data_IF_130486267686
#
_entry.id   IF_130486267686
#
_cell.length_a   1.000
_cell.length_b   1.000
_cell.length_c   1.000
_cell.angle_alpha   90.00
_cell.angle_beta   90.00
_cell.angle_gamma   90.00
#
_symmetry.space_group_name_H-M   'P 1'
#
loop_
_entity.id
_entity.type
_entity.pdbx_description
1 polymer ?
#
# COMPACT_ATOMS: atom_id res chain seq x y z
N UNK A 1 -13.33 -3.04 -11.52
CA UNK A 1 -13.57 -4.33 -10.17
C UNK A 1 -12.73 -4.94 -9.97
N UNK A 2 -12.55 -6.03 -11.07
CA UNK A 2 -11.53 -7.40 -10.86
C UNK A 2 -10.26 -6.83 -10.57
N UNK A 3 -9.62 -5.34 -11.05
CA UNK A 3 -8.24 -5.09 -10.51
C UNK A 3 -8.38 -5.12 -8.67
N UNK A 4 -9.22 -4.30 -8.25
CA UNK A 4 -9.30 -4.11 -6.94
C UNK A 4 -9.73 -5.71 -6.46
N UNK A 5 -10.48 -6.27 -6.99
CA UNK A 5 -10.35 -7.65 -6.27
C UNK A 5 -9.09 -8.76 -6.44
N UNK A 6 -8.12 -8.58 -7.39
CA UNK A 6 -6.74 -9.15 -7.23
C UNK A 6 -5.90 -8.06 -6.18
N UNK A 7 -5.69 -6.91 -5.96
CA UNK A 7 -4.88 -5.95 -5.40
C UNK A 7 -5.58 -6.66 -3.50
N UNK A 8 -6.85 -6.66 -3.64
CA UNK A 8 -6.76 -6.88 -1.99
C UNK A 8 -6.34 -8.34 -1.83
N UNK A 9 -6.28 -9.06 -2.68
CA UNK A 9 -5.88 -10.96 -2.39
C UNK A 9 -4.17 -10.74 -2.30
N UNK A 10 -3.90 -9.75 -2.97
CA UNK A 10 -1.79 -9.75 -3.06
C UNK A 10 -2.10 -9.19 -1.24
N UNK A 11 -2.54 -7.91 -1.15
CA UNK A 11 -2.72 -7.23 -0.20
C UNK A 11 -3.16 -8.43 1.07
N UNK A 12 -4.09 -9.52 1.15
CA UNK A 12 -4.21 -10.39 2.20
C UNK A 12 -2.83 -11.24 2.07
N UNK A 13 -2.38 -11.83 1.07
CA UNK A 13 -0.92 -12.47 1.10
C UNK A 13 0.49 -11.74 1.91
N UNK A 14 0.42 -10.65 1.24
CA UNK A 14 1.59 -9.60 2.23
C UNK A 14 1.37 -9.67 3.17
N UNK A 15 0.13 -9.30 3.95
CA UNK A 15 -0.25 -9.30 5.31
C UNK A 15 0.21 -10.77 6.03
N UNK A 16 0.05 -11.40 5.11
CA UNK A 16 0.70 -13.64 5.63
C UNK A 16 1.68 -13.05 6.12
N UNK A 17 2.73 -13.16 4.85
CA UNK A 17 4.21 -13.05 5.23
C UNK A 17 4.91 -12.24 5.88
N UNK A 18 3.81 -11.04 6.05
CA UNK A 18 4.54 -9.45 6.98
C UNK A 18 4.21 -10.36 8.31
N UNK A 19 3.43 -10.98 8.83
CA UNK A 19 2.93 -11.73 10.38
C UNK A 19 3.96 -12.90 10.29
N UNK A 20 4.31 -13.86 9.63
CA UNK A 20 5.17 -14.91 10.01
C UNK A 20 6.34 -14.47 9.49
N UNK A 21 6.81 -13.39 9.17
CA UNK A 21 8.04 -12.59 9.15
C UNK A 21 8.33 -11.76 10.48
N UNK A 22 7.23 -10.79 11.26
CA UNK A 22 6.69 -11.24 12.87
C UNK A 22 7.42 -11.88 13.59
N UNK A 23 6.74 -13.40 13.36
CA UNK A 23 7.15 -14.45 14.35
C UNK A 23 8.08 -14.85 14.12
N UNK A 24 8.75 -14.49 12.96
CA UNK A 24 9.95 -14.58 12.83
C UNK A 24 11.16 -14.37 13.29
N UNK A 25 11.07 -12.82 13.61
CA UNK A 25 11.86 -11.39 14.57
C UNK A 25 11.59 -12.15 15.87
N UNK A 26 10.23 -12.31 16.08
CA UNK A 26 10.36 -12.77 17.57
C UNK A 26 10.81 -13.82 18.19
N UNK A 27 11.30 -15.01 17.37
CA UNK A 27 12.07 -16.20 17.91
C UNK A 27 13.65 -15.46 17.39
N UNK A 28 14.31 -14.90 16.74
CA UNK A 28 15.37 -13.98 16.59
C UNK A 28 15.74 -13.76 18.26
N UNK A 29 14.91 -12.73 18.53
CA UNK A 29 14.89 -11.50 19.96
C UNK A 29 14.57 -13.01 20.74
N UNK A 30 13.70 -13.62 21.28
CA UNK A 30 14.28 -14.84 22.18
C UNK A 30 15.50 -15.59 22.07
N UNK A 31 16.15 -16.15 20.89
CA UNK A 31 17.08 -16.68 20.80
C UNK A 31 18.57 -15.55 21.00
N UNK A 32 17.93 -14.11 20.93
CA UNK A 32 19.36 -13.53 21.71
C UNK A 32 19.42 -12.95 22.95
N UNK A 33 18.15 -13.39 23.86
CA UNK A 33 18.27 -13.17 24.67
C UNK A 33 18.74 -14.57 25.86
N UNK A 34 18.54 -15.90 25.15
CA UNK A 34 19.02 -17.06 25.50
C UNK A 34 20.64 -17.39 25.29
N UNK A 35 21.25 -16.49 24.55
CA UNK A 35 22.86 -16.15 24.28
C UNK A 35 23.02 -14.99 25.04
N UNK A 36 22.61 -14.36 25.89
CA UNK A 36 22.65 -12.90 26.63
C UNK A 36 23.05 -14.23 28.25
N UNK A 37 22.06 -14.63 28.29
CA UNK A 37 21.98 -15.95 29.43
C UNK A 37 22.95 -16.78 29.69
N UNK A 38 23.27 -17.28 28.96
CA UNK A 38 24.18 -18.52 28.78
C UNK A 38 25.71 -17.64 28.60
N UNK A 39 25.78 -16.71 27.81
CA UNK A 39 27.05 -15.87 28.03
C UNK A 39 27.08 -15.45 29.64
N UNK A 40 26.35 -14.89 30.67
CA UNK A 40 26.39 -14.67 31.64
C UNK A 40 26.93 -15.97 32.52
N UNK A 41 26.46 -16.73 32.30
CA UNK A 41 26.53 -17.93 33.52
C UNK A 41 28.31 -18.38 32.84
N UNK A 42 28.72 -18.42 31.38
CA UNK A 42 29.97 -18.54 31.08
C UNK A 42 31.39 -17.78 32.00
N UNK A 43 30.63 -16.10 32.25
CA UNK A 43 31.46 -15.33 32.81
C UNK A 43 31.68 -15.64 34.41
N UNK A 44 30.53 -16.48 34.70
CA UNK A 44 30.62 -16.92 36.31
C UNK A 44 31.59 -17.92 35.90
N UNK A 45 31.37 -18.89 35.39
CA UNK A 45 32.42 -20.04 35.39
C UNK A 45 33.60 -19.70 35.20
N UNK A 46 34.35 -18.56 34.27
CA UNK A 46 35.34 -18.45 34.15
C UNK A 46 35.75 -17.34 35.25
N UNK A 47 35.20 -16.34 36.29
CA UNK A 47 35.52 -16.35 37.33
C UNK A 47 35.69 -17.07 38.23
N UNK A 48 35.17 -17.94 38.27
CA UNK A 48 35.90 -19.65 39.15
C UNK A 48 36.79 -19.95 38.86
N UNK A 49 37.15 -20.21 37.51
CA UNK A 49 38.58 -20.88 36.80
C UNK A 49 39.35 -19.47 38.03
N UNK A 50 39.56 -18.18 37.35
CA UNK A 50 40.45 -17.14 37.63
C UNK A 50 41.02 -17.40 39.05
N UNK A 51 39.94 -17.78 40.09
CA UNK A 51 39.80 -18.14 41.33
C UNK A 51 40.37 -19.36 42.15
N UNK A 52 40.47 -20.49 40.90
CA UNK A 52 40.98 -21.59 40.87
C UNK A 52 42.60 -21.27 40.95
N UNK A 53 43.11 -20.80 39.74
CA UNK A 53 44.32 -20.39 39.11
C UNK A 53 44.69 -19.35 40.22
N UNK A 54 44.63 -18.57 41.03
CA UNK A 54 44.63 -17.53 42.48
C UNK A 54 45.14 -18.80 43.46
N UNK A 55 44.26 -19.52 43.48
CA UNK A 55 44.46 -20.22 44.68
C UNK A 55 45.59 -21.64 44.20
N UNK A 56 46.00 -21.97 42.90
CA UNK A 56 46.95 -22.51 42.76
C UNK A 56 47.87 -22.30 42.58
N UNK A 57 47.98 -20.60 42.27
CA UNK A 57 49.58 -19.90 42.61
C UNK A 57 49.90 -19.77 44.18
N UNK A 58 48.65 -19.25 44.77
CA UNK A 58 49.17 -19.43 46.36
C UNK A 58 49.76 -20.90 46.93
N UNK A 59 49.22 -22.36 46.60
CA UNK A 59 49.65 -23.12 46.43
C UNK A 59 51.35 -23.25 46.24
N UNK A 60 51.43 -23.33 44.86
CA UNK A 60 52.50 -22.90 44.74
C UNK A 60 53.57 -22.38 44.90
N UNK A 61 53.10 -20.86 45.53
CA UNK A 61 54.57 -20.24 46.76
C UNK A 61 54.47 -21.23 47.83
N UNK A 62 53.48 -21.31 48.38
CA UNK A 62 53.55 -22.18 49.61
C UNK A 62 54.64 -23.32 49.54
N UNK A 63 54.94 -24.24 48.15
CA UNK A 63 55.22 -25.37 48.05
C UNK A 63 56.72 -24.63 47.84
N UNK A 64 57.11 -23.72 47.31
CA UNK A 64 58.06 -23.31 46.68
C UNK A 64 59.20 -23.02 48.13
N UNK A 65 58.34 -22.35 49.52
CA UNK A 65 58.79 -21.70 50.54
C UNK A 65 59.56 -23.08 51.05
N UNK A 66 58.07 -24.37 51.36
CA UNK A 66 58.59 -25.49 52.03
C UNK A 66 59.74 -25.72 51.35
N UNK A 67 60.05 -25.73 50.09
CA UNK A 67 61.29 -26.34 49.13
C UNK A 67 62.28 -25.62 49.61
N UNK A 68 62.32 -24.45 49.64
CA UNK A 68 63.54 -23.89 50.17
C UNK A 68 64.39 -24.13 51.28
N UNK A 69 63.32 -24.56 52.40
CA UNK A 69 63.27 -25.07 54.02
C UNK A 69 63.80 -26.36 53.99
N UNK A 70 63.59 -27.21 53.31
CA UNK A 70 64.21 -28.26 53.09
C UNK A 70 65.47 -28.09 52.51
N UNK A 71 66.38 -27.24 51.85
CA UNK A 71 67.64 -26.92 51.24
C UNK A 71 67.92 -28.12 50.19
N UNK A 72 69.06 -29.02 50.28
CA UNK A 72 68.66 -29.90 49.12
C UNK A 72 68.15 -30.46 48.56
N UNK A 73 67.61 -31.24 49.67
CA UNK A 73 66.21 -32.36 49.19
C UNK A 73 65.06 -31.71 48.66
N UNK A 74 65.11 -30.45 49.06
CA UNK A 74 63.95 -29.69 48.22
C UNK A 74 64.21 -29.02 47.19
N UNK A 75 64.94 -29.12 45.98
CA UNK A 75 65.31 -28.98 44.74
C UNK A 75 64.50 -29.45 43.76
N UNK A 76 64.53 -30.59 43.67
CA UNK A 76 63.11 -31.67 42.66
C UNK A 76 61.94 -30.83 42.93
N UNK A 77 61.57 -30.62 44.26
CA UNK A 77 60.23 -29.53 44.72
C UNK A 77 59.69 -28.16 44.06
N UNK A 78 61.26 -27.28 44.15
CA UNK A 78 61.06 -25.81 44.21
C UNK A 78 60.94 -26.21 42.32
N UNK A 79 61.54 -27.10 41.54
CA UNK A 79 61.25 -26.49 39.98
C UNK A 79 60.22 -26.77 39.79
N UNK A 80 59.58 -28.18 40.38
CA UNK A 80 57.27 -28.15 40.14
C UNK A 80 57.03 -27.38 40.65
N UNK A 81 57.04 -26.47 42.05
CA UNK A 81 56.71 -25.13 42.41
C UNK A 81 56.74 -24.09 41.37
N UNK A 82 57.69 -24.01 40.90
CA UNK A 82 57.69 -23.04 40.15
C UNK A 82 57.12 -23.01 38.74
N UNK A 83 57.21 -24.60 38.36
CA UNK A 83 56.50 -24.81 36.64
C UNK A 83 54.78 -24.56 37.39
N UNK A 84 54.46 -25.24 38.42
CA UNK A 84 52.83 -25.04 38.91
C UNK A 84 52.31 -23.86 38.87
N UNK A 85 53.43 -23.03 39.46
CA UNK A 85 52.89 -21.21 39.39
C UNK A 85 53.27 -20.85 38.22
N UNK A 86 54.15 -21.14 37.06
CA UNK A 86 54.05 -20.48 35.74
C UNK A 86 53.24 -20.78 35.26
N UNK A 87 51.96 -22.11 35.24
CA UNK A 87 50.73 -22.67 34.61
C UNK A 87 49.71 -22.05 35.36
N UNK A 88 49.86 -21.65 36.77
CA UNK A 88 48.54 -20.67 37.08
C UNK A 88 48.74 -19.19 36.67
N UNK A 89 49.42 -18.68 36.56
CA UNK A 89 49.85 -17.19 36.04
C UNK A 89 49.03 -17.69 34.45
N UNK A 90 49.89 -18.39 33.29
CA UNK A 90 49.00 -18.46 32.54
C UNK A 90 47.18 -18.94 32.23
N UNK A 91 46.86 -19.84 32.95
CA UNK A 91 45.57 -19.83 33.42
C UNK A 91 44.70 -18.91 33.76
N UNK A 92 45.31 -17.88 34.52
CA UNK A 92 44.62 -16.60 34.91
C UNK A 92 44.40 -15.52 33.59
N UNK A 93 45.62 -15.42 33.00
CA UNK A 93 45.34 -14.69 31.90
C UNK A 93 44.94 -15.03 30.71
N UNK A 94 44.74 -16.29 30.72
CA UNK A 94 43.50 -16.72 29.40
C UNK A 94 42.41 -16.67 29.97
N UNK A 95 41.99 -17.10 31.33
CA UNK A 95 40.41 -16.38 31.98
C UNK A 95 40.35 -14.74 31.51
N UNK A 96 41.27 -13.86 32.16
CA UNK A 96 40.68 -12.65 31.66
C UNK A 96 40.70 -12.49 30.22
N UNK A 97 41.62 -13.17 29.52
CA UNK A 97 41.48 -13.02 27.95
C UNK A 97 39.87 -13.36 27.24
N UNK A 98 39.22 -14.60 27.89
CA UNK A 98 38.25 -15.33 27.44
C UNK A 98 37.03 -14.23 28.19
N UNK A 99 37.13 -13.98 29.47
CA UNK A 99 35.89 -12.83 29.94
C UNK A 99 36.32 -11.54 28.77
N UNK A 100 37.52 -10.75 28.75
CA UNK A 100 37.15 -9.73 27.10
C UNK A 100 36.23 -10.53 26.66
N UNK A 101 36.09 -11.55 25.81
CA UNK A 101 35.52 -11.88 24.38
C UNK A 101 34.06 -11.88 24.93
N UNK A 102 33.75 -12.66 26.07
CA UNK A 102 32.46 -13.15 26.10
C UNK A 102 31.74 -11.93 26.38
N UNK A 103 32.32 -10.73 26.98
CA UNK A 103 31.94 -9.20 27.53
C UNK A 103 31.94 -8.52 26.51
N UNK A 104 32.37 -8.60 25.61
CA UNK A 104 32.72 -7.88 23.89
C UNK A 104 31.25 -8.82 22.88
N UNK A 105 31.45 -9.93 23.43
CA UNK A 105 30.15 -10.95 22.60
C UNK A 105 28.74 -10.35 23.31
N UNK A 106 28.46 -10.38 24.80
CA UNK A 106 27.36 -9.62 24.75
C UNK A 106 27.32 -8.48 24.78
N UNK A 107 28.17 -7.34 24.51
CA UNK A 107 27.63 -5.89 23.97
C UNK A 107 27.11 -6.21 23.01
N UNK A 108 27.57 -6.71 21.75
CA UNK A 108 27.65 -7.21 20.35
C UNK A 108 25.78 -8.01 20.52
N UNK A 109 25.40 -8.85 21.09
CA UNK A 109 24.70 -8.95 21.53
C UNK A 109 23.06 -8.02 21.66
N UNK A 110 23.25 -7.26 22.66
CA UNK A 110 22.56 -6.58 22.94
C UNK A 110 22.23 -5.58 21.80
N UNK A 111 23.28 -5.14 21.43
CA UNK A 111 23.05 -4.19 19.99
C UNK A 111 21.91 -5.01 19.08
N UNK A 112 22.50 -6.23 18.75
CA UNK A 112 22.02 -7.01 18.12
C UNK A 112 20.60 -7.08 18.39
N UNK A 113 19.92 -7.28 19.25
CA UNK A 113 18.80 -7.27 20.05
C UNK A 113 17.69 -6.10 19.97
N UNK A 114 18.47 -5.15 19.79
CA UNK A 114 17.77 -3.62 19.72
C UNK A 114 16.97 -3.58 18.39
N UNK A 115 18.47 -3.45 17.15
CA UNK A 115 18.19 -3.83 15.70
C UNK A 115 17.01 -4.82 15.93
N UNK A 116 17.10 -5.41 16.25
CA UNK A 116 15.66 -7.33 15.76
C UNK A 116 14.27 -6.43 16.64
N UNK A 117 14.50 -5.66 17.40
CA UNK A 117 13.68 -5.30 18.12
C UNK A 117 12.86 -3.98 17.19
N UNK A 118 13.47 -3.21 16.89
CA UNK A 118 13.34 -2.42 15.61
C UNK A 118 13.15 -2.47 14.67
N UNK A 119 12.68 -3.51 14.37
CA UNK A 119 12.45 -4.45 12.51
C UNK A 119 11.36 -5.18 12.79
N UNK A 120 10.97 -5.92 14.28
CA UNK A 120 9.93 -6.11 15.12
C UNK A 120 8.71 -4.96 14.51
N UNK A 121 9.04 -3.94 15.50
CA UNK A 121 8.12 -2.59 15.21
C UNK A 121 7.66 -2.60 13.86
N UNK A 122 8.75 -2.10 12.89
CA UNK A 122 8.65 -1.61 11.31
C UNK A 122 7.71 -3.05 10.54
N UNK A 123 8.10 -4.17 10.99
CA UNK A 123 7.11 -5.41 10.82
C UNK A 123 5.20 -5.10 11.06
N UNK A 124 5.16 -4.48 12.27
CA UNK A 124 4.22 -4.56 12.54
C UNK A 124 3.46 -3.49 11.94
N UNK A 125 3.99 -2.31 11.66
CA UNK A 125 3.59 -0.83 11.01
C UNK A 125 3.32 -0.90 9.62
N UNK A 126 4.34 -2.11 9.00
CA UNK A 126 3.95 -3.26 7.92
C UNK A 126 2.55 -3.54 7.44
N UNK A 127 2.70 -4.24 8.29
CA UNK A 127 0.77 -5.36 8.51
C UNK A 127 -0.07 -3.83 8.87
N UNK A 128 0.22 -3.00 9.56
CA UNK A 128 -1.14 -1.91 9.78
C UNK A 128 -1.20 -1.22 8.51
N UNK A 129 -0.18 -1.01 7.88
CA UNK A 129 -0.06 -0.13 6.74
C UNK A 129 -1.03 -0.90 5.36
N UNK A 130 -0.79 -2.67 5.57
CA UNK A 130 -1.71 -2.88 4.53
C UNK A 130 -2.49 -3.35 4.50
N UNK A 131 -3.49 -3.14 5.99
CA UNK A 131 -4.63 -3.76 6.34
C UNK A 131 -5.35 -2.28 5.84
N UNK A 132 -4.71 -1.35 5.71
CA UNK A 132 -5.34 0.41 5.58
C UNK A 132 -5.61 0.13 3.60
N UNK A 133 -4.42 -0.32 3.08
CA UNK A 133 -4.54 -0.55 1.37
C UNK A 133 -5.49 -1.59 1.59
N UNK A 134 -5.96 -3.17 2.20
CA UNK A 134 -6.76 -3.73 1.89
C UNK A 134 -8.19 -2.74 1.99
N UNK A 135 -8.78 -2.26 3.39
CA UNK A 135 -10.17 -1.80 3.76
C UNK A 135 -10.17 -0.49 2.25
N UNK A 136 -9.20 0.33 1.96
CA UNK A 136 -9.29 0.94 0.40
C UNK A 136 -9.47 0.36 -0.41
N UNK A 137 -9.13 -0.60 -1.14
CA UNK A 137 -8.71 -1.53 -2.27
C UNK A 137 -10.38 -1.69 -1.96
N UNK A 138 -11.05 -2.22 -0.64
CA UNK A 138 -12.69 -2.48 -0.67
C UNK A 138 -13.74 -1.17 -0.76
N UNK A 139 -13.28 0.29 -0.43
CA UNK A 139 -14.25 1.00 -0.94
C UNK A 139 -14.49 1.52 -2.58
N UNK A 140 -12.70 1.45 -2.98
CA UNK A 140 -13.02 1.06 -4.44
C UNK A 140 -13.38 0.09 -5.43
N UNK A 141 -13.43 -0.86 -4.42
CA UNK A 141 -14.38 -2.09 -5.29
C UNK A 141 -15.83 -1.37 -5.43
N UNK A 142 -16.47 -1.81 -4.25
CA UNK A 142 -17.89 -0.98 -4.20
C UNK A 142 -18.09 0.42 -5.19
N UNK A 143 -17.07 1.45 -4.54
CA UNK A 143 -17.20 2.41 -5.80
C UNK A 143 -17.40 2.04 -7.34
N UNK A 144 -16.22 1.48 -7.74
CA UNK A 144 -16.57 0.67 -9.03
C UNK A 144 -17.33 -0.12 -9.72
N UNK A 145 -17.84 -0.80 -8.52
CA UNK A 145 -19.76 -0.80 -8.66
C UNK A 145 -21.01 -0.23 -8.95
N UNK A 146 -20.64 0.22 -7.86
CA UNK A 146 -21.77 2.00 -8.43
C UNK A 146 -21.26 2.23 -9.39
N UNK A 147 -20.41 2.60 -9.65
CA UNK A 147 -19.85 3.73 -11.25
C UNK A 147 -20.19 2.99 -12.29
N UNK A 148 -20.03 1.98 -12.36
CA UNK A 148 -20.35 0.84 -13.62
C UNK A 148 -21.77 0.54 -13.87
N UNK A 149 -22.78 0.38 -12.42
CA UNK A 149 -24.26 0.80 -12.74
C UNK A 149 -24.16 2.05 -13.36
N UNK A 150 -23.91 3.15 -12.99
CA UNK A 150 -24.15 4.51 -13.13
C UNK A 150 -24.10 4.85 -14.69
N UNK A 151 -22.97 4.41 -15.02
CA UNK A 151 -22.48 4.43 -17.01
C UNK A 151 -23.22 3.57 -17.15
N UNK A 152 -23.59 2.62 -16.93
CA UNK A 152 -25.23 1.33 -17.64
C UNK A 152 -25.93 2.48 -17.71
N UNK A 153 -26.99 3.21 -16.73
CA UNK A 153 -27.63 4.02 -16.97
C UNK A 153 -27.90 5.12 -17.85
N UNK A 154 -26.55 5.56 -17.83
CA UNK A 154 -26.04 6.85 -18.73
C UNK A 154 -25.93 6.17 -20.56
N UNK A 155 -25.47 4.96 -20.29
CA UNK A 155 -25.97 4.17 -21.69
C UNK A 155 -27.29 4.23 -22.38
N UNK A 156 -28.27 3.52 -21.20
CA UNK A 156 -29.33 3.34 -21.78
C UNK A 156 -30.25 4.92 -21.74
N UNK A 157 -29.69 5.87 -21.24
CA UNK A 157 -30.18 7.29 -21.57
C UNK A 157 -29.80 7.82 -22.90
N UNK A 158 -28.57 7.69 -23.40
CA UNK A 158 -28.00 8.18 -24.88
C UNK A 158 -29.00 7.11 -25.77
N UNK A 159 -28.61 6.12 -25.33
CA UNK A 159 -29.75 4.83 -26.59
C UNK A 159 -31.33 5.90 -26.64
N UNK A 160 -32.01 5.69 -25.89
CA UNK A 160 -33.41 6.60 -25.69
C UNK A 160 -33.30 8.00 -26.24
N UNK A 161 -32.23 8.70 -26.01
CA UNK A 161 -32.36 9.77 -26.80
C UNK A 161 -31.34 10.13 -28.58
N UNK A 162 -30.83 8.94 -28.45
CA UNK A 162 -30.31 8.66 -29.86
C UNK A 162 -31.46 8.03 -30.61
N UNK A 163 -32.66 7.34 -30.30
CA UNK A 163 -34.18 6.91 -30.73
C UNK A 163 -34.89 7.93 -31.15
N UNK A 164 -35.33 8.93 -29.99
CA UNK A 164 -35.90 10.34 -30.01
C UNK A 164 -35.20 11.19 -31.19
N UNK A 165 -33.97 11.56 -31.22
CA UNK A 165 -32.88 11.90 -32.38
C UNK A 165 -33.45 11.81 -33.56
N UNK A 166 -33.61 10.47 -33.71
CA UNK A 166 -34.03 9.71 -34.77
C UNK A 166 -35.60 9.95 -35.70
N UNK A 167 -36.23 9.73 -34.60
CA UNK A 167 -37.81 9.69 -34.65
C UNK A 167 -37.93 11.59 -35.38
N UNK A 168 -37.38 12.56 -34.82
CA UNK A 168 -37.40 13.78 -34.48
C UNK A 168 -37.01 14.14 -35.95
N UNK A 169 -35.45 13.43 -36.32
CA UNK A 169 -35.13 13.31 -38.14
C UNK A 169 -36.40 13.07 -39.18
N UNK A 170 -36.89 11.97 -38.50
CA UNK A 170 -37.98 11.71 -39.39
C UNK A 170 -39.24 12.11 -39.54
N UNK A 171 -39.75 12.84 -38.26
CA UNK A 171 -41.16 13.69 -38.15
C UNK A 171 -40.73 15.26 -38.94
N UNK A 172 -39.32 15.47 -39.26
CA UNK A 172 -38.71 16.69 -40.05
C UNK A 172 -39.14 16.62 -41.24
N UNK A 173 -38.68 15.33 -41.78
CA UNK A 173 -38.70 14.84 -42.83
C UNK A 173 -39.98 14.87 -43.43
N UNK A 174 -40.98 14.41 -42.46
CA UNK A 174 -42.58 14.03 -43.31
C UNK A 174 -42.89 15.89 -43.11
N UNK A 175 -42.46 16.46 -42.21
CA UNK A 175 -43.40 17.44 -42.40
C UNK A 175 -42.69 18.71 -43.35
N UNK A 176 -41.54 18.35 -43.70
CA UNK A 176 -40.85 18.60 -45.06
C UNK A 176 -41.68 18.37 -46.39
N UNK A 177 -41.96 17.07 -46.53
CA UNK A 177 -43.12 16.66 -47.61
C UNK A 177 -44.37 17.26 -47.27
N UNK A 178 -44.80 17.34 -46.06
CA UNK A 178 -46.28 17.65 -46.11
C UNK A 178 -46.63 19.10 -46.48
N UNK A 179 -45.26 20.18 -46.68
CA UNK A 179 -44.84 21.42 -46.51
C UNK A 179 -45.22 21.36 -48.29
N UNK A 180 -44.41 20.20 -48.56
CA UNK A 180 -44.46 20.70 -50.04
C UNK A 180 -45.90 20.22 -50.66
N UNK A 181 -46.19 19.32 -50.08
CA UNK A 181 -48.10 18.86 -50.49
C UNK A 181 -48.90 20.19 -50.67
N UNK A 182 -49.17 20.64 -49.23
CA UNK A 182 -49.58 21.92 -48.94
C UNK A 182 -49.30 22.64 -49.50
N UNK A 183 -48.30 23.25 -50.30
CA UNK A 183 -47.61 24.48 -51.32
C UNK A 183 -48.07 24.30 -52.51
N UNK A 184 -48.03 23.19 -53.18
CA UNK A 184 -48.56 22.63 -54.49
C UNK A 184 -50.44 22.50 -54.15
N UNK A 185 -50.85 21.84 -53.56
CA UNK A 185 -52.58 22.10 -53.21
C UNK A 185 -53.08 24.36 -53.45
N UNK A 186 -52.18 24.53 -52.65
CA UNK A 186 -52.74 26.00 -52.74
C UNK A 186 -51.69 26.77 -53.72
N UNK A 187 -51.12 26.33 -54.62
CA UNK A 187 -51.02 26.93 -56.22
C UNK A 187 -51.97 26.33 -56.57
N UNK A 188 -52.40 24.92 -57.01
CA UNK A 188 -53.66 24.26 -57.92
C UNK A 188 -54.61 25.02 -57.44
N UNK A 189 -54.95 25.38 -56.44
CA UNK A 189 -56.18 26.19 -56.08
C UNK A 189 -56.05 27.45 -56.41
N UNK A 190 -55.01 28.23 -56.58
CA UNK A 190 -54.83 29.43 -57.03
C UNK A 190 -55.04 29.62 -59.04
N UNK A 191 -54.57 28.82 -59.00
CA UNK A 191 -54.71 28.27 -60.81
C UNK A 191 -56.25 28.26 -61.18
N UNK A 192 -56.57 27.00 -60.39
CA UNK A 192 -58.34 27.05 -60.31
C UNK A 192 -59.07 28.35 -60.16
N UNK A 193 -59.16 29.05 -59.24
CA UNK A 193 -59.01 30.26 -58.96
C UNK A 193 -58.98 31.51 -60.62
N UNK A 194 -57.88 31.49 -60.92
CA UNK A 194 -58.17 32.11 -62.38
C UNK A 194 -58.66 32.07 -63.76
N UNK A 195 -58.98 30.33 -63.78
CA UNK A 195 -60.33 30.37 -64.55
C UNK A 195 -61.29 30.94 -64.99
N UNK A 196 -61.90 31.13 -62.86
CA UNK A 196 -62.81 32.00 -63.24
C UNK A 196 -62.77 33.46 -63.01
N UNK A 197 -63.02 33.97 -64.28
CA UNK A 197 -63.03 35.23 -64.63
C UNK A 197 -63.66 35.34 -64.48
N UNK A 198 -64.10 36.78 -63.29
CA UNK A 198 -65.46 37.31 -63.18
C UNK A 198 -66.01 38.05 -64.49
N UNK A 199 -66.83 37.77 -65.67
CA UNK A 199 -67.26 38.74 -66.09
C UNK A 199 -68.30 39.73 -65.57
N UNK A 200 -67.24 40.75 -65.52
CA UNK A 200 -68.56 42.16 -65.50
C UNK A 200 -69.38 41.94 -66.20
N UNK A 201 -70.88 41.60 -66.14
CA UNK A 201 -72.10 41.43 -67.18
C UNK A 201 -71.83 43.16 -67.39
N UNK A 202 -71.90 43.46 -68.20
CA UNK A 202 -72.19 44.17 -69.24
C UNK A 202 -74.20 44.70 -69.13
N UNK A 203 -74.26 45.80 -68.53
CA UNK A 203 -75.71 46.36 -69.45
C UNK A 203 -76.32 47.37 -68.80
N UNK A 204 -76.62 48.75 -69.45
CA UNK A 204 -76.15 49.47 -70.89
C UNK A 204 -76.72 50.91 -70.68
N UNK A 205 -76.39 51.76 -71.77
CA UNK A 205 -76.53 53.04 -71.36
C UNK A 205 -77.34 52.96 -72.19
N UNK A 206 -78.56 54.34 -71.90
CA UNK A 206 -79.14 55.27 -72.84
C UNK A 206 -79.53 56.44 -72.17
N UNK A 207 -79.85 57.73 -72.81
CA UNK A 207 -79.65 59.29 -72.23
C UNK A 207 -80.63 60.07 -72.34
N UNK A 208 -80.52 61.20 -71.49
CA UNK A 208 -81.23 62.50 -71.59
C UNK A 208 -80.64 64.20 -71.37
N UNK A 209 -79.77 64.40 -72.12
CA UNK A 209 -79.36 65.88 -71.85
C UNK A 209 -81.60 66.79 -71.60
N UNK A 210 -81.29 67.81 -71.44
CA UNK A 210 -81.67 69.10 -71.83
C UNK A 210 -81.47 70.19 -70.17
N UNK A 211 -80.83 71.37 -70.91
CA UNK A 211 -80.66 72.56 -70.12
C UNK A 211 -81.87 72.97 -69.30
N UNK A 212 -81.11 74.15 -68.47
CA UNK A 212 -81.83 75.38 -68.23
C UNK A 212 -81.35 75.52 -66.77
N UNK A 213 -80.98 76.55 -66.39
CA UNK A 213 -80.64 77.77 -66.79
C UNK A 213 -80.80 78.92 -65.26
N UNK A 214 -80.21 79.39 -64.43
CA UNK A 214 -80.14 80.81 -63.90
C UNK A 214 -80.61 80.51 -62.41
N UNK A 215 -80.30 81.50 -61.59
CA UNK A 215 -80.39 82.06 -60.12
C UNK A 215 -79.56 81.07 -58.84
N UNK A 216 -78.68 82.31 -58.65
CA UNK A 216 -78.32 83.81 -57.97
C UNK A 216 -77.31 83.96 -58.07
#
# INVERSE_FOLDING_TARGET
ADNAGQANQLARSASTVAIEGGDVVSQVVSTMRDINDSSRQIVDIISVIDSIAFQTNILALNAAVEAARAGEQGRGFAVVAAEVRSLAHRSADAAKQIKSLISASVERVAQGSELVDKAGTTMQDVVASIRRVTDLMGEISTASIQQSAAVSQVGEAVTQMDKVTQQNAALVEESAQTVDSLSRQAQQLVTSMAVFRLTEASQPANPRGVATDGTS
#
